data_IF_771190730119
#
_entry.id   IF_771190730119
#
_cell.length_a   1.000
_cell.length_b   1.000
_cell.length_c   1.000
_cell.angle_alpha   90.00
_cell.angle_beta   90.00
_cell.angle_gamma   90.00
#
_symmetry.space_group_name_H-M   'P 1'
#
loop_
_entity.id
_entity.type
_entity.pdbx_description
1 polymer ?
#
# COMPACT_ATOMS: atom_id res chain seq x y z
N UNK A 1 10.06 -14.69 8.59
CA UNK A 1 11.08 -14.71 7.59
C UNK A 1 10.86 -15.84 6.64
N UNK A 2 11.26 -14.89 5.30
CA UNK A 2 11.23 -15.88 3.75
C UNK A 2 12.47 -15.98 3.47
N UNK A 3 13.38 -17.33 3.26
CA UNK A 3 14.37 -17.46 2.19
C UNK A 3 15.35 -16.32 3.44
N UNK A 4 15.37 -16.32 4.99
CA UNK A 4 16.38 -15.51 5.46
C UNK A 4 16.62 -13.85 5.41
N UNK A 5 14.75 -13.69 4.62
CA UNK A 5 14.91 -12.16 4.33
C UNK A 5 13.73 -11.82 5.88
N UNK A 6 14.27 -10.71 6.81
CA UNK A 6 12.84 -10.26 7.15
C UNK A 6 12.37 -9.42 6.38
N UNK A 7 10.79 -9.62 7.04
CA UNK A 7 9.53 -9.61 6.62
C UNK A 7 9.15 -8.32 7.68
N UNK A 8 8.50 -7.13 7.36
CA UNK A 8 7.93 -6.46 7.73
C UNK A 8 6.70 -5.42 7.33
N UNK A 9 5.70 -6.00 7.72
CA UNK A 9 3.99 -5.41 7.29
C UNK A 9 4.08 -4.02 7.90
N UNK A 10 4.10 -3.09 7.39
CA UNK A 10 3.35 -1.56 7.86
C UNK A 10 2.16 -1.18 7.27
N UNK A 11 1.32 -0.64 8.18
CA UNK A 11 0.01 -0.29 8.82
C UNK A 11 -0.16 1.18 9.33
N UNK A 12 -0.44 1.93 7.52
CA UNK A 12 -1.06 4.02 8.20
C UNK A 12 -2.54 3.49 8.49
N UNK A 13 -2.41 3.72 9.48
CA UNK A 13 -3.32 4.05 10.43
C UNK A 13 -4.24 4.98 10.80
N UNK A 14 -5.52 5.76 10.23
CA UNK A 14 -6.57 7.00 10.61
C UNK A 14 -7.74 6.42 10.83
N UNK A 15 -8.59 6.27 12.00
CA UNK A 15 -9.81 5.71 12.41
C UNK A 15 -10.04 4.42 12.09
N UNK A 16 -8.78 3.47 12.37
CA UNK A 16 -9.10 2.39 12.11
C UNK A 16 -9.72 1.36 12.94
N UNK A 17 -10.37 1.90 14.21
CA UNK A 17 -10.40 0.85 15.72
C UNK A 17 -11.38 -0.07 15.09
N UNK A 18 -12.46 -0.09 14.29
CA UNK A 18 -13.38 -0.92 13.74
C UNK A 18 -12.69 -2.02 12.70
N UNK A 19 -11.41 -1.87 12.02
CA UNK A 19 -10.91 -3.08 11.33
C UNK A 19 -9.79 -3.13 11.21
N UNK A 20 -9.21 -2.74 12.42
CA UNK A 20 -7.90 -3.39 12.45
C UNK A 20 -7.74 -5.06 13.05
N UNK A 21 -8.40 -5.12 13.88
CA UNK A 21 -8.37 -6.70 14.53
C UNK A 21 -8.67 -7.44 13.43
N UNK A 22 -9.56 -7.05 12.66
CA UNK A 22 -9.62 -8.14 11.92
C UNK A 22 -8.83 -8.27 10.43
N UNK A 23 -7.68 -7.09 10.24
CA UNK A 23 -6.99 -7.39 9.41
C UNK A 23 -5.50 -7.63 9.89
N UNK A 24 -5.57 -7.69 11.66
CA UNK A 24 -4.54 -7.99 11.95
C UNK A 24 -4.70 -9.64 12.46
N UNK A 25 -5.83 -10.35 12.78
CA UNK A 25 -5.51 -11.65 12.83
C UNK A 25 -5.31 -12.11 11.25
N UNK A 26 -5.54 -12.01 10.38
CA UNK A 26 -5.36 -12.52 8.92
C UNK A 26 -4.15 -12.86 8.43
N UNK A 27 -3.16 -11.57 8.94
CA UNK A 27 -1.81 -11.57 8.95
C UNK A 27 -0.84 -12.87 8.99
N UNK A 28 -0.42 -13.96 8.25
CA UNK A 28 0.44 -14.36 8.53
C UNK A 28 1.13 -14.34 9.27
N UNK A 29 1.26 -14.90 10.55
CA UNK A 29 2.67 -14.07 11.68
C UNK A 29 3.73 -15.38 11.82
N UNK A 30 3.65 -16.49 10.45
CA UNK A 30 4.48 -17.71 10.51
C UNK A 30 5.80 -16.98 9.93
N UNK A 31 5.43 -15.83 9.00
CA UNK A 31 6.38 -15.57 7.87
C UNK A 31 6.76 -13.63 8.21
N UNK A 32 5.70 -13.20 9.08
CA UNK A 32 6.14 -11.92 9.58
C UNK A 32 6.95 -11.31 10.46
N UNK A 33 7.91 -10.87 10.29
CA UNK A 33 8.76 -10.64 11.47
C UNK A 33 7.93 -9.87 12.49
N UNK A 34 7.71 -8.61 12.14
CA UNK A 34 7.12 -7.51 12.66
C UNK A 34 6.41 -6.55 12.20
N UNK A 35 5.47 -5.80 12.46
CA UNK A 35 4.24 -5.19 12.54
C UNK A 35 4.19 -3.78 12.69
N UNK A 36 4.49 -2.62 12.32
CA UNK A 36 4.55 -1.18 12.53
C UNK A 36 3.13 -0.62 12.34
N UNK A 37 2.23 -0.15 12.91
CA UNK A 37 1.06 0.82 13.47
C UNK A 37 2.06 2.45 13.27
N UNK A 38 1.27 2.74 12.44
CA UNK A 38 1.54 4.05 12.21
C UNK A 38 0.47 5.40 12.32
N UNK A 39 -0.44 5.81 13.49
CA UNK A 39 -1.33 6.48 13.85
C UNK A 39 -1.30 7.84 13.36
N UNK A 40 -2.15 8.31 12.58
CA UNK A 40 -2.18 9.47 11.83
C UNK A 40 -3.18 10.91 12.25
N UNK A 41 -2.57 10.50 13.72
CA UNK A 41 -3.79 11.41 14.53
C UNK A 41 -4.84 10.88 14.60
N UNK A 42 -5.16 9.63 14.88
CA UNK A 42 -6.98 9.10 14.88
C UNK A 42 -7.50 9.40 16.00
N UNK A 43 -8.52 9.83 15.54
CA UNK A 43 -9.67 10.53 17.04
C UNK A 43 -10.74 9.16 17.54
N UNK A 44 -10.21 7.93 16.98
CA UNK A 44 -10.93 6.89 17.53
C UNK A 44 -10.27 6.44 18.75
N UNK A 45 -10.36 4.80 18.61
CA UNK A 45 -9.58 3.97 19.91
C UNK A 45 -8.62 3.23 19.01
N UNK A 46 -8.19 3.47 17.85
CA UNK A 46 -7.23 2.93 17.11
C UNK A 46 -6.13 2.32 17.74
N UNK A 47 -5.41 3.62 18.12
CA UNK A 47 -4.15 3.38 19.55
C UNK A 47 -4.49 2.39 20.23
N UNK A 48 -5.49 2.20 21.38
CA UNK A 48 -5.55 1.10 21.97
C UNK A 48 -5.97 -0.04 21.57
N UNK A 49 -6.52 -0.18 20.47
CA UNK A 49 -6.70 -1.42 19.94
C UNK A 49 -5.49 -2.19 19.62
N UNK A 50 -4.70 -1.28 18.57
CA UNK A 50 -3.48 -2.01 18.47
C UNK A 50 -2.75 -2.29 19.78
N UNK A 51 -2.72 -1.55 20.91
CA UNK A 51 -1.90 -2.22 22.13
C UNK A 51 -2.65 -3.23 22.40
N UNK A 52 -3.94 -3.50 22.64
CA UNK A 52 -4.70 -4.88 22.79
C UNK A 52 -4.22 -6.15 21.90
N UNK A 53 -4.50 -5.32 20.75
CA UNK A 53 -3.90 -6.53 20.30
C UNK A 53 -1.66 -7.28 19.66
N UNK A 54 -1.15 -6.56 20.43
CA UNK A 54 -0.03 -6.43 20.61
C UNK A 54 1.06 -6.01 20.02
N UNK A 55 0.61 -5.13 19.03
CA UNK A 55 1.16 -4.61 17.76
C UNK A 55 2.47 -3.71 18.66
N UNK A 56 3.75 -4.47 18.70
CA UNK A 56 4.93 -3.93 19.24
C UNK A 56 5.60 -2.73 18.81
N UNK A 57 5.41 -1.92 17.97
CA UNK A 57 5.56 -0.88 16.68
C UNK A 57 4.55 -0.20 16.89
N UNK A 58 4.14 0.79 17.69
CA UNK A 58 3.38 2.02 17.34
C UNK A 58 3.70 3.22 17.69
N UNK A 59 3.41 4.27 16.47
CA UNK A 59 3.76 5.62 16.06
C UNK A 59 2.87 6.42 15.73
N UNK A 60 2.43 7.09 16.95
CA UNK A 60 1.75 8.53 16.79
C UNK A 60 1.99 9.55 16.09
N UNK A 61 1.31 10.49 15.09
CA UNK A 61 1.46 11.73 15.04
C UNK A 61 1.08 13.08 15.58
N UNK A 62 1.45 13.75 15.86
CA UNK A 62 0.76 15.04 16.72
C UNK A 62 -0.53 15.42 16.48
N UNK A 63 -0.12 14.95 14.73
CA UNK A 63 -1.10 15.78 14.25
C UNK A 63 -1.41 15.57 12.50
N UNK A 64 -2.57 15.30 12.11
CA UNK A 64 -2.57 14.38 10.71
C UNK A 64 -1.75 14.89 9.52
N UNK A 65 -0.59 14.36 9.13
CA UNK A 65 0.30 14.37 8.03
C UNK A 65 -0.08 14.22 6.44
N UNK A 66 -1.23 12.90 6.62
CA UNK A 66 -1.55 12.66 5.21
C UNK A 66 -1.26 11.55 5.16
N UNK A 67 -1.77 11.19 3.47
CA UNK A 67 -1.57 9.53 2.98
C UNK A 67 0.06 9.63 2.77
N UNK A 68 0.48 10.51 2.31
CA UNK A 68 1.92 10.26 1.56
C UNK A 68 2.75 10.16 3.08
N UNK A 69 2.38 10.66 3.65
CA UNK A 69 3.20 11.38 5.18
C UNK A 69 3.32 10.13 5.84
N UNK A 70 2.30 9.60 6.13
CA UNK A 70 2.28 8.58 6.79
C UNK A 70 3.26 7.28 6.21
N UNK A 71 2.94 6.82 5.19
CA UNK A 71 3.22 6.00 4.29
C UNK A 71 5.46 6.07 4.62
N UNK A 72 5.24 7.70 4.24
CA UNK A 72 7.14 8.15 4.82
C UNK A 72 7.29 7.51 5.82
N UNK A 73 6.74 7.94 7.19
CA UNK A 73 6.83 7.12 8.42
C UNK A 73 7.00 5.73 8.85
N UNK A 74 6.50 5.09 8.10
CA UNK A 74 6.29 3.50 7.71
C UNK A 74 7.28 3.00 7.12
N UNK A 75 8.14 3.29 6.30
CA UNK A 75 9.23 2.97 5.65
C UNK A 75 10.06 3.05 6.42
N UNK A 76 10.49 4.45 6.53
CA UNK A 76 11.06 4.76 7.92
C UNK A 76 11.21 3.75 8.98
N UNK A 77 10.66 3.69 9.56
CA UNK A 77 10.35 2.68 10.48
C UNK A 77 10.92 1.53 10.14
N UNK A 78 10.32 0.97 9.48
CA UNK A 78 10.44 -0.79 8.94
C UNK A 78 11.94 -0.77 8.09
N UNK A 79 13.04 0.49 7.71
CA UNK A 79 14.17 0.11 7.26
C UNK A 79 14.87 0.25 8.88
N UNK A 80 14.58 1.13 9.78
CA UNK A 80 15.38 1.38 10.66
C UNK A 80 15.32 -0.38 11.55
N UNK A 81 14.25 -0.91 11.73
CA UNK A 81 14.29 -2.04 12.43
C UNK A 81 15.00 -3.48 11.26
N UNK A 82 15.20 -2.87 10.45
CA UNK A 82 16.30 -3.82 9.36
C UNK A 82 15.72 -4.35 8.63
N UNK A 83 13.58 -4.01 8.00
CA UNK A 83 13.55 -5.26 7.08
C UNK A 83 14.42 -5.64 5.81
N UNK A 84 13.96 -6.29 5.39
CA UNK A 84 14.62 -7.05 3.68
C UNK A 84 13.37 -7.01 2.44
N UNK A 85 12.09 -6.84 3.80
CA UNK A 85 10.73 -6.67 2.46
C UNK A 85 9.73 -6.36 3.67
N UNK A 86 9.60 -4.93 3.07
CA UNK A 86 8.01 -4.07 3.09
C UNK A 86 7.13 -4.33 2.46
N UNK A 87 5.94 -4.64 3.44
CA UNK A 87 4.49 -4.65 2.96
C UNK A 87 4.00 -3.83 3.41
N UNK A 88 2.92 -3.12 2.54
CA UNK A 88 2.19 -2.17 3.27
C UNK A 88 0.95 -2.56 2.77
N UNK A 89 0.32 -2.31 3.66
CA UNK A 89 -0.92 -3.24 4.26
C UNK A 89 -2.21 -2.26 4.97
N UNK A 90 -3.19 -1.59 4.40
CA UNK A 90 -4.25 -0.86 5.16
C UNK A 90 -4.55 -1.42 5.82
N UNK A 91 -5.02 -0.88 7.44
CA UNK A 91 -5.83 -1.39 8.26
C UNK A 91 -7.40 -1.61 8.01
N UNK A 92 -7.68 -1.42 6.70
CA UNK A 92 -9.31 -0.57 6.83
C UNK A 92 -10.13 -2.34 6.04
N UNK A 93 -9.28 -3.57 6.05
CA UNK A 93 -9.95 -4.63 5.84
C UNK A 93 -10.20 -4.76 4.15
N UNK A 94 -9.85 -3.84 3.33
CA UNK A 94 -10.18 -3.82 1.92
C UNK A 94 -9.27 -4.69 1.12
N UNK A 95 -8.26 -5.29 1.36
CA UNK A 95 -7.28 -6.20 0.92
C UNK A 95 -7.37 -6.86 2.27
N UNK A 96 -7.01 -7.97 1.57
CA UNK A 96 -6.47 -9.69 2.27
C UNK A 96 -5.79 -10.06 2.37
N UNK A 97 -4.89 -9.96 3.90
CA UNK A 97 -3.46 -10.06 4.32
C UNK A 97 -3.14 -10.95 3.66
N UNK A 98 -3.75 -12.06 3.19
CA UNK A 98 -3.31 -13.44 2.77
C UNK A 98 -2.66 -13.77 1.58
N UNK A 99 -2.38 -12.35 1.07
CA UNK A 99 -1.40 -12.18 -0.24
C UNK A 99 -0.20 -11.55 0.48
N UNK A 100 -0.09 -11.67 1.75
CA UNK A 100 1.33 -11.08 2.20
C UNK A 100 2.35 -12.23 1.96
N UNK A 101 1.90 -13.36 1.77
CA UNK A 101 3.03 -15.05 1.78
C UNK A 101 3.43 -14.87 0.14
N UNK A 102 2.41 -14.65 -0.70
CA UNK A 102 2.71 -14.88 -2.27
C UNK A 102 3.48 -13.23 -2.23
N UNK A 103 2.97 -12.02 -2.25
CA UNK A 103 4.07 -11.14 -2.67
C UNK A 103 5.20 -10.76 -1.88
N UNK A 104 5.37 -11.53 -0.57
CA UNK A 104 7.03 -11.99 -0.17
C UNK A 104 7.63 -12.63 -0.59
N UNK A 105 6.90 -13.59 -1.13
CA UNK A 105 7.33 -14.80 -1.59
C UNK A 105 8.27 -14.56 -2.89
N UNK A 106 7.67 -13.30 -3.80
CA UNK A 106 8.08 -13.19 -5.26
C UNK A 106 9.64 -12.18 -5.00
N UNK A 107 9.52 -11.52 -4.05
CA UNK A 107 10.44 -10.06 -3.55
C UNK A 107 11.54 -11.55 -2.78
N UNK A 108 11.48 -12.27 -2.31
CA UNK A 108 12.39 -13.05 -1.57
C UNK A 108 13.01 -14.01 -2.28
N UNK A 109 12.61 -14.43 -3.18
CA UNK A 109 13.09 -15.63 -4.28
C UNK A 109 13.77 -14.40 -5.70
N UNK A 110 13.96 -13.03 -5.32
CA UNK A 110 14.56 -12.33 -6.47
C UNK A 110 13.92 -12.41 -7.76
N UNK A 111 12.58 -12.42 -7.77
CA UNK A 111 11.80 -12.25 -9.08
C UNK A 111 11.20 -11.10 -9.66
N UNK A 112 10.89 -10.15 -8.56
CA UNK A 112 10.45 -8.86 -8.64
C UNK A 112 11.05 -8.21 -7.32
N UNK A 113 11.66 -6.86 -7.48
CA UNK A 113 11.93 -6.06 -5.83
C UNK A 113 10.98 -5.55 -5.81
N UNK A 114 9.45 -5.28 -6.78
CA UNK A 114 8.48 -4.76 -6.29
C UNK A 114 7.00 -5.59 -6.47
N UNK A 115 6.20 -5.70 -5.79
CA UNK A 115 4.49 -6.70 -6.02
C UNK A 115 3.95 -5.77 -5.84
N UNK A 116 3.03 -5.82 -6.60
CA UNK A 116 1.66 -5.04 -6.43
C UNK A 116 0.48 -6.02 -5.92
N UNK A 117 -0.94 -5.86 -5.14
CA UNK A 117 -1.54 -6.43 -4.74
C UNK A 117 -2.95 -5.97 -6.00
N UNK A 118 -2.77 -6.61 -7.19
CA UNK A 118 -3.92 -5.91 -8.23
C UNK A 118 -5.85 -6.24 -7.96
N UNK A 119 -6.44 -5.22 -8.42
CA UNK A 119 -7.75 -5.41 -7.88
C UNK A 119 -8.39 -5.44 -9.45
N UNK A 120 -7.42 -5.19 -10.41
CA UNK A 120 -8.03 -5.12 -11.88
C UNK A 120 -7.29 -6.38 -12.73
N UNK A 121 -6.52 -6.89 -12.18
CA UNK A 121 -5.54 -8.16 -12.77
C UNK A 121 -6.55 -9.21 -12.34
N UNK A 122 -7.75 -9.73 -12.06
CA UNK A 122 -8.80 -10.40 -12.20
C UNK A 122 -10.30 -9.93 -12.41
N UNK A 123 -11.28 -10.44 -12.48
CA UNK A 123 -12.68 -9.73 -12.32
C UNK A 123 -12.56 -9.66 -10.98
N UNK A 124 -11.97 -9.63 -9.88
CA UNK A 124 -12.19 -9.36 -8.41
C UNK A 124 -12.83 -8.06 -7.89
N UNK A 125 -12.84 -6.94 -8.54
CA UNK A 125 -13.01 -5.59 -8.13
C UNK A 125 -14.46 -5.43 -8.23
N UNK A 126 -15.20 -5.63 -9.33
CA UNK A 126 -16.34 -5.84 -9.84
C UNK A 126 -16.98 -6.88 -9.25
N UNK A 127 -16.93 -7.77 -8.43
CA UNK A 127 -17.62 -8.58 -8.03
C UNK A 127 -17.46 -8.29 -6.80
N UNK A 128 -16.20 -7.59 -6.03
CA UNK A 128 -16.00 -6.84 -5.02
C UNK A 128 -16.76 -5.78 -4.40
N UNK A 129 -17.16 -4.76 -5.10
CA UNK A 129 -18.51 -4.17 -4.95
C UNK A 129 -17.78 -2.73 -5.33
N UNK A 130 -16.72 -2.89 -6.30
CA UNK A 130 -16.23 -1.45 -6.59
C UNK A 130 -17.39 -1.18 -7.75
N UNK A 131 -17.39 0.33 -7.84
CA UNK A 131 -18.50 1.18 -8.40
C UNK A 131 -17.95 1.21 -9.40
N UNK A 132 -18.59 0.76 -10.68
CA UNK A 132 -18.63 0.87 -12.23
C UNK A 132 -17.74 2.24 -12.53
N UNK A 133 -18.25 3.55 -12.45
CA UNK A 133 -17.48 4.56 -12.46
C UNK A 133 -15.77 4.77 -12.36
N UNK A 134 -15.66 4.21 -10.91
CA UNK A 134 -14.48 4.07 -10.68
C UNK A 134 -13.49 2.97 -11.48
N UNK A 135 -14.61 1.97 -11.55
CA UNK A 135 -13.71 1.01 -12.52
C UNK A 135 -13.21 1.82 -13.69
N UNK A 136 -14.21 1.99 -14.18
CA UNK A 136 -13.91 2.86 -15.51
C UNK A 136 -12.67 3.61 -15.62
N UNK A 137 -12.89 4.54 -14.39
CA UNK A 137 -12.05 5.50 -14.02
C UNK A 137 -10.23 5.19 -14.69
N UNK A 138 -10.55 4.13 -13.07
CA UNK A 138 -9.28 3.25 -13.21
C UNK A 138 -8.50 2.76 -13.98
N UNK A 139 -9.25 2.11 -14.77
CA UNK A 139 -8.67 1.55 -16.48
C UNK A 139 -8.62 2.63 -17.29
N UNK A 140 -8.89 4.06 -17.67
CA UNK A 140 -8.45 4.89 -18.66
C UNK A 140 -7.50 5.69 -18.16
N UNK A 141 -7.65 5.53 -16.77
CA UNK A 141 -6.23 6.30 -15.91
C UNK A 141 -4.79 5.51 -16.56
N UNK A 142 -4.88 4.03 -15.93
CA UNK A 142 -3.95 3.28 -16.08
C UNK A 142 -3.55 2.74 -17.68
N UNK A 143 -4.23 2.96 -18.45
CA UNK A 143 -3.67 2.92 -19.72
C UNK A 143 -3.50 3.90 -20.08
N UNK A 144 -4.09 5.44 -19.45
CA UNK A 144 -2.75 6.55 -19.99
C UNK A 144 -1.24 6.52 -18.99
N UNK A 145 -1.06 5.72 -18.21
CA UNK A 145 -0.26 5.65 -17.78
C UNK A 145 0.42 4.71 -18.26
N UNK A 146 0.40 3.62 -18.83
CA UNK A 146 0.99 2.56 -19.42
C UNK A 146 1.73 3.41 -20.86
N UNK A 147 1.11 3.50 -21.16
CA UNK A 147 1.34 4.52 -22.55
C UNK A 147 2.60 5.82 -22.58
N UNK A 148 2.51 7.00 -21.35
CA UNK A 148 3.53 7.40 -21.01
C UNK A 148 4.50 6.86 -20.19
N UNK A 149 4.34 6.03 -19.61
CA UNK A 149 5.43 5.28 -18.75
C UNK A 149 5.98 4.15 -19.60
N UNK A 150 5.76 3.93 -20.24
CA UNK A 150 6.45 2.70 -21.32
C UNK A 150 5.99 1.46 -20.67
N UNK A 151 4.81 0.88 -19.91
CA UNK A 151 4.89 0.18 -18.93
C UNK A 151 3.81 -0.74 -19.45
N UNK A 152 3.19 -1.88 -18.61
CA UNK A 152 2.33 -2.58 -18.68
C UNK A 152 1.59 -3.20 -17.77
N UNK A 153 1.70 -2.37 -16.42
CA UNK A 153 0.54 -2.78 -15.29
C UNK A 153 -0.82 -2.84 -15.63
N UNK A 154 -1.54 -3.73 -14.67
CA UNK A 154 -2.97 -3.78 -14.62
C UNK A 154 -3.26 -3.05 -14.34
N UNK A 155 -3.10 -2.02 -12.96
CA UNK A 155 -3.47 -1.17 -11.94
C UNK A 155 -2.09 -0.14 -11.82
N UNK A 156 -2.73 1.08 -11.19
CA UNK A 156 -1.31 1.87 -10.95
C UNK A 156 -2.07 2.38 -9.35
N UNK A 157 -3.57 2.08 -9.20
CA UNK A 157 -3.73 2.67 -7.73
C UNK A 157 -4.73 1.68 -6.76
N UNK A 158 -3.88 0.52 -6.96
CA UNK A 158 -3.64 -0.42 -5.66
C UNK A 158 -2.76 0.34 -4.59
N UNK A 159 -3.63 0.16 -3.32
CA UNK A 159 -2.60 0.24 -1.99
C UNK A 159 -1.89 -0.61 -1.37
N UNK A 160 -1.98 -2.01 -1.53
CA UNK A 160 -1.59 -2.93 -1.44
C UNK A 160 -0.26 -3.50 -2.40
N UNK A 161 0.82 -3.02 -1.66
CA UNK A 161 2.46 -3.06 -1.97
C UNK A 161 2.96 -3.82 -1.26
N UNK A 162 4.43 -4.20 -1.81
CA UNK A 162 5.19 -4.90 -1.01
C UNK A 162 6.63 -4.75 -1.85
N UNK A 163 7.45 -3.83 -1.22
CA UNK A 163 8.73 -3.50 -1.91
C UNK A 163 9.85 -4.20 -1.02
N UNK A 164 11.15 -4.14 -1.76
CA UNK A 164 12.31 -4.82 -1.55
C UNK A 164 12.96 -3.63 -0.72
N UNK A 165 13.83 -3.94 0.57
CA UNK A 165 15.12 -2.62 0.84
C UNK A 165 15.93 -2.31 0.00
N UNK A 166 16.12 -2.54 -1.05
CA UNK A 166 16.73 -2.08 -1.62
C UNK A 166 16.18 -0.91 -2.81
N UNK A 167 14.82 -1.74 -3.01
CA UNK A 167 13.74 -0.48 -3.72
C UNK A 167 13.71 0.93 -2.78
N UNK A 168 13.24 0.76 -1.88
CA UNK A 168 13.19 1.63 -0.16
C UNK A 168 14.34 2.52 -0.35
N UNK A 169 15.44 1.97 -0.12
CA UNK A 169 16.74 3.25 -0.01
C UNK A 169 17.10 3.95 -1.22
N UNK A 170 16.79 3.17 -2.70
CA UNK A 170 16.80 3.53 -3.61
C UNK A 170 16.11 5.17 -4.28
N UNK A 171 14.65 4.50 -4.14
CA UNK A 171 13.81 6.09 -4.09
C UNK A 171 14.15 7.25 -3.37
N UNK A 172 13.94 8.21 -3.94
CA UNK A 172 13.55 9.75 -3.31
C UNK A 172 12.35 9.92 -2.61
N UNK A 173 11.60 9.06 -2.07
CA UNK A 173 9.96 8.84 -1.76
C UNK A 173 9.78 10.29 -0.47
N UNK A 174 10.88 10.27 0.12
CA UNK A 174 10.66 11.58 0.88
C UNK A 174 10.70 12.99 0.54
N UNK A 175 10.90 13.35 -0.71
CA UNK A 175 10.70 14.48 -1.81
C UNK A 175 8.68 14.38 -2.50
N UNK A 176 8.59 13.18 -2.26
CA UNK A 176 7.09 12.55 -2.70
C UNK A 176 5.84 13.39 -1.77
N UNK A 177 5.15 13.81 -2.17
CA UNK A 177 3.84 14.60 -1.55
C UNK A 177 3.18 14.00 -0.38
N UNK A 178 2.44 14.36 0.35
CA UNK A 178 2.16 13.98 1.81
C UNK A 178 0.39 13.45 1.08
N UNK A 179 0.09 13.80 0.36
CA UNK A 179 -1.12 12.94 0.07
C UNK A 179 -0.96 12.11 -1.13
N UNK A 180 -2.39 11.72 -1.69
CA UNK A 180 -2.78 10.64 -2.38
C UNK A 180 -1.73 10.45 -3.41
N UNK A 181 -1.41 11.54 -4.05
CA UNK A 181 -0.29 11.75 -5.40
C UNK A 181 1.13 10.89 -4.91
N UNK A 182 1.26 10.60 -3.85
CA UNK A 182 2.22 10.02 -2.94
C UNK A 182 2.73 8.68 -3.89
N UNK A 183 1.94 7.72 -4.15
CA UNK A 183 1.81 6.16 -4.80
C UNK A 183 2.03 6.45 -5.69
N UNK A 184 1.76 7.35 -6.85
CA UNK A 184 2.08 7.59 -8.30
C UNK A 184 3.36 7.96 -8.37
N UNK A 185 3.73 9.33 -7.74
CA UNK A 185 5.02 9.52 -7.10
C UNK A 185 6.09 8.57 -7.26
N UNK A 186 5.74 7.76 -5.96
CA UNK A 186 6.79 6.59 -5.68
C UNK A 186 6.93 5.60 -7.46
N UNK A 187 5.57 4.99 -7.91
CA UNK A 187 5.79 4.27 -8.89
C UNK A 187 6.61 5.08 -10.16
N UNK A 188 6.64 6.52 -10.53
CA UNK A 188 7.49 6.86 -11.32
C UNK A 188 8.73 6.93 -11.08
N UNK A 189 9.47 7.32 -9.62
CA UNK A 189 10.48 6.84 -9.31
C UNK A 189 10.74 5.45 -9.31
N UNK A 190 10.20 4.48 -8.91
CA UNK A 190 10.61 2.84 -9.24
C UNK A 190 11.16 2.78 -10.79
N UNK A 191 10.27 2.67 -11.92
CA UNK A 191 10.65 2.95 -13.15
C UNK A 191 11.91 3.81 -13.49
N UNK A 192 11.62 4.88 -12.80
CA UNK A 192 12.94 5.79 -13.47
C UNK A 192 14.61 5.30 -12.61
N UNK A 193 14.43 4.65 -11.61
CA UNK A 193 15.67 3.49 -11.08
C UNK A 193 15.82 2.38 -11.76
N UNK A 194 14.93 2.21 -12.91
CA UNK A 194 15.20 0.81 -13.81
C UNK A 194 14.64 -0.47 -12.73
N UNK A 195 13.83 -0.75 -11.87
CA UNK A 195 13.07 -1.43 -11.14
C UNK A 195 11.78 -2.31 -12.15
N UNK A 196 11.39 -2.94 -12.22
CA UNK A 196 10.41 -3.89 -12.53
C UNK A 196 9.55 -3.82 -11.81
N UNK A 197 8.38 -4.05 -11.79
CA UNK A 197 6.94 -4.53 -10.99
C UNK A 197 6.26 -5.35 -11.48
N UNK A 198 5.89 -6.79 -10.56
CA UNK A 198 5.37 -7.85 -10.15
C UNK A 198 4.03 -7.39 -10.27
N UNK A 199 2.46 -8.23 -10.62
CA UNK A 199 1.81 -8.19 -10.05
C UNK A 199 0.64 -9.88 -9.49
N UNK A 200 0.16 -9.48 -8.64
CA UNK A 200 -0.32 -10.54 -7.73
C UNK A 200 -2.09 -10.29 -8.32
N UNK A 201 -3.33 -10.84 -8.57
CA UNK A 201 -4.10 -10.74 -8.35
C UNK A 201 -4.77 -10.45 -6.80
N UNK A 202 -5.53 -10.03 -6.40
CA UNK A 202 -6.22 -9.19 -5.30
C UNK A 202 -7.73 -9.17 -5.24
N UNK A 203 -8.51 -9.98 -4.27
CA UNK A 203 -9.49 -10.09 -4.06
C UNK A 203 -10.33 -8.93 -3.01
N UNK A 204 -11.01 -7.89 -4.08
CA UNK A 204 -10.99 -6.72 -2.59
C UNK A 204 -12.40 -6.78 -1.94
N UNK A 205 -12.76 -6.05 -0.80
CA UNK A 205 -13.85 -5.94 -0.53
C UNK A 205 -14.21 -4.81 -0.63
N UNK A 206 -15.66 -3.78 -0.82
CA UNK A 206 -15.95 -2.70 -0.66
C UNK A 206 -17.41 -2.42 0.41
N UNK A 207 -16.85 -1.74 1.66
CA UNK A 207 -18.39 -1.98 2.21
C UNK A 207 -18.01 -0.36 2.89
N UNK A 208 -18.84 0.27 3.72
CA UNK A 208 -18.56 1.49 4.04
C UNK A 208 -17.97 2.31 4.92
N UNK A 209 -17.18 1.24 5.84
CA UNK A 209 -15.89 1.38 6.27
C UNK A 209 -14.95 1.76 5.58
N UNK A 210 -14.50 0.96 4.44
CA UNK A 210 -13.47 1.06 3.33
C UNK A 210 -13.13 2.85 3.21
N UNK A 211 -11.64 2.92 2.99
CA UNK A 211 -11.50 4.08 2.38
C UNK A 211 -11.62 4.58 1.05
N UNK A 212 -12.36 5.52 1.16
CA UNK A 212 -12.16 5.70 0.04
C UNK A 212 -12.53 7.56 -0.51
N UNK A 213 -11.86 7.92 -1.56
CA UNK A 213 -11.88 8.91 -1.84
C UNK A 213 -13.34 9.93 -2.41
N UNK A 214 -13.49 10.70 -2.56
CA UNK A 214 -14.86 11.12 -2.79
C UNK A 214 -14.42 12.19 -4.12
N UNK A 215 -15.41 11.96 -5.10
CA UNK A 215 -15.34 12.39 -6.75
C UNK A 215 -14.57 13.73 -6.86
N UNK A 216 -14.76 14.65 -5.85
CA UNK A 216 -13.52 15.85 -6.23
C UNK A 216 -12.52 15.78 -5.69
N UNK A 217 -11.91 14.94 -4.82
CA UNK A 217 -10.41 14.60 -4.90
C UNK A 217 -10.18 13.38 -5.47
N UNK A 218 -11.04 12.59 -6.13
CA UNK A 218 -10.50 11.90 -7.37
C UNK A 218 -10.36 12.37 -8.30
N UNK A 219 -10.81 13.58 -9.06
CA UNK A 219 -10.64 14.37 -10.18
C UNK A 219 -9.23 15.02 -9.90
N UNK A 220 -9.07 15.77 -8.41
CA UNK A 220 -7.77 16.63 -8.06
C UNK A 220 -6.56 15.24 -8.25
N UNK A 221 -7.28 13.83 -8.34
CA UNK A 221 -5.54 12.98 -7.89
C UNK A 221 -5.52 12.97 -9.66
N UNK A 222 -6.74 12.55 -10.25
CA UNK A 222 -6.54 12.36 -12.24
C UNK A 222 -5.99 13.35 -12.20
N UNK A 223 -5.84 14.63 -12.13
CA UNK A 223 -5.06 15.36 -12.82
C UNK A 223 -3.28 15.34 -12.25
N UNK A 224 -3.35 15.27 -10.93
CA UNK A 224 -1.78 14.97 -10.53
C UNK A 224 -1.43 13.73 -10.89
N UNK A 225 -1.63 12.78 -11.02
CA UNK A 225 -1.59 11.70 -11.99
C UNK A 225 -1.08 11.77 -13.62
N UNK A 226 -1.54 12.76 -13.91
CA UNK A 226 -1.21 13.17 -15.11
C UNK A 226 0.06 14.16 -15.66
N UNK A 227 0.03 14.54 -14.01
CA UNK A 227 1.19 15.85 -14.13
C UNK A 227 2.52 14.60 -13.95
N UNK A 228 2.31 13.68 -13.09
CA UNK A 228 3.22 13.02 -12.47
C UNK A 228 3.67 11.91 -13.62
N UNK A 229 3.34 11.80 -14.52
CA UNK A 229 3.50 10.80 -15.96
C UNK A 229 3.97 11.25 -17.10
N UNK A 230 4.41 13.02 -16.89
CA UNK A 230 4.43 13.59 -18.10
C UNK A 230 6.23 13.80 -17.73
#
# INVERSE_FOLDING_TARGET
>A
MINGKKVIVVMPAYNAEKTLEQTYREIPMDIVDDIILVNDASKDNTVQEAERLGIRYIITHPQNRGYGGNQKSCYNKALELGADIVVMLHPDYQYTPKLILAMSSIIANGLYPVVFGSRILGKGALRGGMPMYKYIANRALTLFQNILMNQKLSEYHTGYRAFSREVLEKVNYELNNDDFIFDNEMIAQIFDAGFEIGEVTCPTKYFDEASSINLSRSIQYGLGVVGVSV
#
